data_IF_768768677515
#
_entry.id   IF_768768677515
#
_cell.length_a   1.000
_cell.length_b   1.000
_cell.length_c   1.000
_cell.angle_alpha   90.00
_cell.angle_beta   90.00
_cell.angle_gamma   90.00
#
_symmetry.space_group_name_H-M   'P 1'
#
loop_
_entity.id
_entity.type
_entity.pdbx_description
1 polymer ?
#
# COMPACT_ATOMS: atom_id res chain seq x y z
N UNK A 1 31.62 30.67 9.81
CA UNK A 1 31.58 32.46 10.20
C UNK A 1 30.21 32.90 10.76
N UNK A 2 29.49 33.16 11.78
CA UNK A 2 28.30 33.25 11.90
C UNK A 2 27.99 34.59 11.17
N UNK A 3 28.45 35.59 10.47
CA UNK A 3 28.69 37.21 10.08
C UNK A 3 28.02 36.53 8.73
N UNK A 4 28.75 35.58 8.11
CA UNK A 4 28.46 34.40 6.31
C UNK A 4 27.31 33.62 6.27
N UNK A 5 26.43 33.45 7.61
CA UNK A 5 25.47 32.34 7.53
C UNK A 5 24.03 33.39 7.72
N UNK A 6 24.50 34.43 8.44
CA UNK A 6 23.47 35.50 8.53
C UNK A 6 23.31 36.55 6.88
N UNK A 7 23.96 36.49 6.48
CA UNK A 7 24.53 37.12 5.03
C UNK A 7 23.46 35.87 4.17
N UNK A 8 24.00 34.70 4.13
CA UNK A 8 22.99 33.49 3.62
C UNK A 8 21.66 33.71 3.65
N UNK A 9 21.58 33.38 5.01
CA UNK A 9 20.04 33.25 5.64
C UNK A 9 18.75 34.89 4.77
N UNK A 10 19.36 36.13 5.41
CA UNK A 10 19.16 36.95 4.54
C UNK A 10 18.33 37.49 3.10
N UNK A 11 19.88 37.06 2.65
CA UNK A 11 19.81 36.62 1.02
C UNK A 11 18.90 35.73 0.60
N UNK A 12 18.70 34.42 1.22
CA UNK A 12 17.27 33.46 0.93
C UNK A 12 16.06 34.06 1.05
N UNK A 13 16.18 34.67 2.12
CA UNK A 13 15.09 35.15 2.51
C UNK A 13 14.33 36.04 1.25
N UNK A 14 14.92 37.17 1.41
CA UNK A 14 14.48 38.38 0.00
C UNK A 14 14.78 37.31 -1.20
N UNK A 15 15.24 36.57 -1.58
CA UNK A 15 14.93 35.57 -2.84
C UNK A 15 13.92 35.56 -3.05
N UNK A 16 13.13 34.84 -1.70
CA UNK A 16 11.73 33.80 -1.61
C UNK A 16 10.27 35.49 -1.23
N UNK A 17 10.69 36.06 -1.12
CA UNK A 17 9.61 37.19 -1.03
C UNK A 17 8.77 37.40 -2.49
N UNK A 18 9.61 36.81 -3.69
CA UNK A 18 8.78 36.86 -5.07
C UNK A 18 7.73 36.16 -5.12
N UNK A 19 8.07 34.72 -4.26
CA UNK A 19 7.01 33.12 -4.36
C UNK A 19 5.90 33.87 -3.98
N UNK A 20 4.91 33.53 -4.75
CA UNK A 20 3.54 33.79 -3.93
C UNK A 20 2.87 32.30 -3.03
N UNK A 21 3.78 31.38 -2.92
CA UNK A 21 3.97 30.47 -1.79
C UNK A 21 4.11 30.64 -1.01
N UNK A 22 3.09 30.31 0.54
CA UNK A 22 3.67 30.61 1.77
C UNK A 22 4.93 29.99 2.34
N UNK A 23 6.12 30.21 2.66
CA UNK A 23 7.68 29.63 2.61
C UNK A 23 7.84 30.13 4.36
N UNK A 24 8.67 29.41 4.90
CA UNK A 24 9.06 29.89 6.26
C UNK A 24 10.38 28.69 6.59
N UNK A 25 11.21 29.48 6.19
CA UNK A 25 12.86 29.33 6.61
C UNK A 25 13.34 28.99 7.57
N UNK A 26 14.22 28.28 8.39
CA UNK A 26 14.60 27.58 9.78
C UNK A 26 16.26 28.69 9.12
N UNK A 27 16.91 28.77 10.29
CA UNK A 27 18.09 29.24 10.77
C UNK A 27 19.24 28.36 9.82
N UNK A 28 20.13 28.58 9.74
CA UNK A 28 21.19 27.03 9.48
C UNK A 28 21.99 26.96 10.48
N UNK A 29 21.90 25.52 10.22
CA UNK A 29 22.44 24.75 11.72
C UNK A 29 24.14 24.54 12.06
N UNK A 30 24.24 23.95 12.79
CA UNK A 30 25.55 23.84 13.09
C UNK A 30 26.29 22.91 11.93
N UNK A 31 24.95 22.04 11.57
CA UNK A 31 25.54 21.19 10.40
C UNK A 31 25.86 21.88 9.05
N UNK A 32 25.93 23.05 8.93
CA UNK A 32 25.59 24.08 7.60
C UNK A 32 24.56 23.66 6.78
N UNK A 33 22.74 22.85 7.55
CA UNK A 33 21.75 22.92 6.77
C UNK A 33 21.35 23.79 7.22
N UNK A 34 20.29 23.95 6.10
CA UNK A 34 19.22 25.28 6.52
C UNK A 34 17.70 24.48 5.85
N UNK A 35 16.72 24.45 7.05
CA UNK A 35 15.32 24.07 6.61
C UNK A 35 14.53 25.05 6.38
N UNK A 36 13.81 24.69 4.97
CA UNK A 36 12.59 25.45 4.43
C UNK A 36 11.36 24.77 4.41
N UNK A 37 10.20 25.38 4.66
CA UNK A 37 8.80 24.30 4.43
C UNK A 37 8.33 25.76 3.25
N UNK A 38 7.86 25.51 2.29
CA UNK A 38 7.08 25.65 1.02
C UNK A 38 5.58 25.08 0.78
N UNK A 39 4.75 25.98 1.42
CA UNK A 39 3.04 25.97 0.91
C UNK A 39 2.92 24.93 -0.62
N UNK A 40 2.34 24.25 -0.83
CA UNK A 40 1.89 23.40 -2.07
C UNK A 40 0.67 24.34 -2.24
N UNK A 41 1.05 25.18 -3.82
CA UNK A 41 0.11 25.53 -4.17
C UNK A 41 -1.04 24.97 -5.51
N UNK A 42 -0.18 23.78 -6.28
CA UNK A 42 -0.76 22.66 -6.75
C UNK A 42 -0.17 21.35 -7.00
N UNK A 43 -0.64 20.57 -6.90
CA UNK A 43 -0.27 19.64 -7.89
C UNK A 43 0.77 19.65 -9.12
N UNK A 44 1.48 18.29 -9.43
CA UNK A 44 2.93 18.57 -10.44
C UNK A 44 1.99 17.85 -11.77
N UNK A 45 2.61 18.57 -12.83
CA UNK A 45 1.69 17.96 -13.95
C UNK A 45 2.16 16.66 -14.03
N UNK A 46 3.34 16.05 -13.30
CA UNK A 46 3.43 14.52 -13.34
C UNK A 46 2.17 14.28 -12.08
N UNK A 47 2.00 14.70 -11.19
CA UNK A 47 0.96 13.92 -10.70
C UNK A 47 -0.21 14.11 -10.84
N UNK A 48 -0.92 14.60 -11.93
CA UNK A 48 -1.92 14.73 -12.40
C UNK A 48 -2.31 13.96 -13.33
N UNK A 49 -0.88 13.81 -14.05
CA UNK A 49 -0.77 12.62 -15.57
C UNK A 49 -0.55 11.27 -15.56
N UNK A 50 0.38 10.92 -14.15
CA UNK A 50 0.54 9.76 -13.73
C UNK A 50 -0.31 9.39 -12.73
N UNK A 51 -0.07 7.66 -12.51
CA UNK A 51 -0.96 7.06 -11.30
C UNK A 51 0.51 6.52 -10.55
N UNK A 52 0.34 6.16 -9.27
CA UNK A 52 1.53 5.15 -8.76
C UNK A 52 1.31 3.74 -9.36
N UNK A 53 2.08 3.03 -9.64
CA UNK A 53 2.33 1.84 -9.93
C UNK A 53 2.03 0.96 -9.25
N UNK A 54 0.59 -0.33 -9.39
CA UNK A 54 0.22 -0.70 -8.19
C UNK A 54 0.64 -1.87 -7.68
N UNK A 55 1.89 -2.47 -8.29
CA UNK A 55 2.61 -3.30 -7.84
C UNK A 55 3.71 -2.83 -7.26
N UNK A 56 4.23 -1.65 -7.08
CA UNK A 56 5.47 -1.29 -6.02
C UNK A 56 4.90 0.13 -5.17
N UNK A 57 3.69 0.49 -5.64
CA UNK A 57 3.32 1.13 -4.89
C UNK A 57 4.49 3.00 -4.98
N UNK A 58 5.20 3.01 -5.59
CA UNK A 58 5.73 4.58 -5.93
C UNK A 58 7.83 3.62 -5.67
N UNK A 59 7.93 2.74 -4.96
CA UNK A 59 9.00 2.46 -4.15
C UNK A 59 9.95 1.76 -5.21
N UNK A 60 9.42 1.74 -6.38
CA UNK A 60 9.96 1.27 -7.47
C UNK A 60 11.46 0.12 -7.41
N UNK A 61 11.04 -1.02 -5.99
CA UNK A 61 11.29 -1.82 -6.29
C UNK A 61 10.33 -3.22 -5.71
N UNK A 62 10.17 -4.03 -6.00
CA UNK A 62 9.78 -5.61 -5.14
C UNK A 62 9.81 -6.69 -4.81
N UNK A 63 9.62 -6.91 -3.76
CA UNK A 63 10.08 -8.50 -2.87
C UNK A 63 10.41 -9.38 -3.52
N UNK A 64 11.72 -10.32 -3.61
CA UNK A 64 11.55 -11.66 -4.86
C UNK A 64 10.88 -12.41 -4.11
N UNK A 65 10.60 -13.34 -4.47
CA UNK A 65 9.80 -14.65 -3.88
C UNK A 65 9.93 -15.48 -3.19
N UNK A 66 11.24 -15.45 -2.40
CA UNK A 66 11.75 -15.91 -1.44
C UNK A 66 11.45 -15.39 0.05
N UNK A 67 11.63 -13.61 -0.40
CA UNK A 67 11.55 -12.83 0.47
C UNK A 67 10.26 -12.75 1.06
N UNK A 68 9.36 -12.68 0.23
CA UNK A 68 8.12 -12.66 0.30
C UNK A 68 6.96 -13.76 0.58
N UNK A 69 7.89 -14.69 0.14
CA UNK A 69 7.29 -16.44 0.66
C UNK A 69 7.56 -16.16 2.63
N UNK A 70 8.76 -15.77 2.90
CA UNK A 70 9.31 -16.33 4.28
C UNK A 70 8.57 -15.04 4.85
N UNK A 71 8.18 -13.99 4.74
CA UNK A 71 7.08 -12.88 5.06
C UNK A 71 5.62 -13.41 5.29
N UNK A 72 5.35 -14.53 4.33
CA UNK A 72 3.79 -14.72 3.99
C UNK A 72 3.74 -15.72 5.36
N UNK A 73 4.82 -16.72 5.00
CA UNK A 73 4.78 -17.41 6.68
C UNK A 73 4.84 -17.00 7.90
N UNK A 74 5.42 -16.07 8.21
CA UNK A 74 5.52 -15.26 9.93
C UNK A 74 4.45 -14.49 9.96
N UNK A 75 3.55 -14.42 8.56
CA UNK A 75 2.31 -13.71 8.70
C UNK A 75 1.02 -14.71 9.32
N UNK A 76 1.21 -15.74 8.63
CA UNK A 76 0.23 -17.36 9.08
C UNK A 76 0.77 -17.80 10.07
N UNK A 77 1.75 -17.85 10.89
CA UNK A 77 2.38 -18.24 12.32
C UNK A 77 1.77 -17.26 13.23
N UNK A 78 1.74 -15.85 12.87
CA UNK A 78 1.20 -14.41 13.85
C UNK A 78 -0.56 -14.91 13.70
N UNK A 79 -0.69 -15.28 13.11
CA UNK A 79 -2.47 -15.44 12.94
C UNK A 79 -2.70 -16.83 12.96
N UNK A 80 -2.13 -17.91 13.08
CA UNK A 80 -2.27 -18.77 13.98
C UNK A 80 -2.21 -19.26 15.23
N UNK A 81 -1.46 -18.11 15.70
CA UNK A 81 -1.41 -17.84 17.49
C UNK A 81 -2.98 -17.28 17.61
N UNK A 82 -2.85 -16.65 17.18
CA UNK A 82 -4.29 -15.73 17.49
C UNK A 82 -5.50 -16.56 18.41
N UNK A 83 -6.57 -16.48 19.35
CA UNK A 83 -7.20 -17.18 19.97
C UNK A 83 -8.43 -17.59 19.41
N UNK A 84 -8.91 -18.52 18.72
CA UNK A 84 -9.45 -19.51 18.07
C UNK A 84 -9.52 -19.88 16.74
N UNK A 85 -8.10 -19.61 16.80
CA UNK A 85 -8.13 -19.74 15.07
C UNK A 85 -7.97 -20.96 14.74
N UNK A 86 -9.06 -21.56 13.77
CA UNK A 86 -8.89 -22.78 13.38
C UNK A 86 -8.72 -22.90 11.65
N UNK A 87 -8.96 -22.16 10.84
CA UNK A 87 -8.33 -22.22 9.54
C UNK A 87 -7.73 -20.91 9.05
N UNK A 88 -6.77 -21.16 8.40
CA UNK A 88 -6.14 -19.41 7.66
C UNK A 88 -5.81 -20.04 6.44
N UNK A 89 -6.51 -19.30 5.34
CA UNK A 89 -6.32 -19.36 4.05
C UNK A 89 -5.50 -18.30 3.60
N UNK A 90 -5.03 -18.44 2.48
CA UNK A 90 -3.63 -17.56 2.01
C UNK A 90 -3.71 -17.83 0.71
N UNK A 91 -4.20 -16.43 0.36
CA UNK A 91 -4.00 -16.12 -1.31
C UNK A 91 -2.37 -15.85 -2.05
N UNK A 92 -1.98 -16.83 -2.94
CA UNK A 92 -0.71 -15.78 -3.04
C UNK A 92 -0.59 -16.11 -4.90
N UNK A 93 0.64 -15.33 -5.50
CA UNK A 93 0.92 -15.59 -6.47
C UNK A 93 1.08 -17.23 -7.00
N UNK A 94 1.27 -17.59 -7.77
CA UNK A 94 1.57 -18.98 -8.64
C UNK A 94 2.72 -19.66 -7.95
N UNK A 95 3.70 -18.51 -8.17
CA UNK A 95 5.21 -18.82 -8.23
C UNK A 95 5.38 -19.26 -6.27
N UNK A 96 5.07 -18.19 -5.76
CA UNK A 96 4.88 -17.67 -3.91
C UNK A 96 4.27 -19.37 -3.57
N UNK A 97 3.23 -19.74 -4.34
CA UNK A 97 2.41 -20.93 -3.74
C UNK A 97 3.49 -22.19 -3.95
N UNK A 98 3.84 -22.41 -5.41
CA UNK A 98 4.70 -23.46 -6.03
C UNK A 98 5.84 -23.54 -4.46
N UNK A 99 6.29 -22.08 -4.52
CA UNK A 99 7.31 -22.28 -3.08
C UNK A 99 7.34 -22.68 -1.74
N UNK A 100 5.96 -22.18 -1.17
CA UNK A 100 5.64 -22.48 -0.15
C UNK A 100 5.09 -24.24 0.30
N UNK A 101 4.56 -24.50 -1.12
CA UNK A 101 4.14 -25.99 -1.10
C UNK A 101 4.99 -26.88 -0.87
N UNK A 102 6.14 -26.64 -1.81
CA UNK A 102 7.07 -27.45 -1.71
C UNK A 102 8.48 -27.15 -1.21
N UNK A 103 9.13 -26.30 -1.00
CA UNK A 103 10.13 -25.90 -0.64
C UNK A 103 10.07 -25.82 1.37
N UNK A 104 8.43 -25.25 1.79
CA UNK A 104 8.64 -24.90 2.96
C UNK A 104 6.89 -25.79 3.33
N UNK A 105 7.31 -26.80 3.20
CA UNK A 105 6.21 -27.85 3.39
C UNK A 105 6.41 -28.34 4.96
N UNK A 106 7.46 -28.28 5.20
CA UNK A 106 8.00 -28.76 6.26
C UNK A 106 7.12 -27.78 7.63
N UNK A 107 7.82 -26.60 6.88
CA UNK A 107 7.76 -25.21 8.13
C UNK A 107 6.15 -25.39 8.11
N UNK A 108 5.52 -25.28 7.49
CA UNK A 108 3.74 -25.24 7.39
C UNK A 108 3.43 -26.56 8.08
N UNK A 109 3.93 -27.67 8.08
CA UNK A 109 3.44 -28.70 8.85
C UNK A 109 4.01 -28.29 10.57
N UNK A 110 5.22 -27.84 10.48
CA UNK A 110 5.28 -27.46 11.84
C UNK A 110 4.28 -26.63 13.00
N UNK A 111 4.20 -25.53 11.67
CA UNK A 111 2.69 -24.87 12.97
C UNK A 111 1.77 -25.39 12.97
N UNK A 112 1.10 -26.23 11.77
CA UNK A 112 0.17 -26.56 11.77
C UNK A 112 0.29 -27.18 12.98
N UNK A 113 1.50 -28.16 13.29
CA UNK A 113 1.16 -29.37 14.42
C UNK A 113 0.95 -28.49 16.05
N UNK A 114 2.14 -27.50 15.72
CA UNK A 114 1.90 -26.63 17.15
C UNK A 114 0.67 -25.60 17.52
N UNK A 115 0.11 -25.26 16.84
CA UNK A 115 -0.72 -24.34 16.60
C UNK A 115 -2.29 -24.73 16.77
N UNK A 116 -2.56 -26.22 16.11
CA UNK A 116 -3.41 -27.02 15.61
C UNK A 116 -4.72 -26.32 15.07
N UNK A 117 -4.15 -25.29 14.06
CA UNK A 117 -4.76 -24.30 13.23
C UNK A 117 -4.47 -25.49 11.56
N UNK A 118 -5.47 -24.93 10.72
CA UNK A 118 -4.88 -25.52 9.72
C UNK A 118 -4.99 -24.34 8.37
N UNK A 119 -3.57 -25.05 7.56
CA UNK A 119 -3.27 -23.43 7.25
C UNK A 119 -3.60 -24.12 5.24
N UNK A 120 -4.01 -23.40 4.50
CA UNK A 120 -5.19 -23.64 3.41
C UNK A 120 -4.39 -22.56 2.26
N UNK A 121 -3.03 -23.28 1.05
CA UNK A 121 -2.63 -22.06 0.20
C UNK A 121 -3.68 -22.52 -0.78
N UNK A 122 -3.93 -21.18 -1.05
CA UNK A 122 -4.69 -20.34 -2.45
C UNK A 122 -3.91 -20.17 -3.47
N UNK A 123 -2.79 -21.20 -4.80
CA UNK A 123 -2.62 -20.47 -5.59
C UNK A 123 -3.63 -19.63 -6.53
N UNK A 124 -3.10 -18.15 -6.65
CA UNK A 124 -4.28 -17.18 -7.78
C UNK A 124 -3.59 -16.85 -8.55
N UNK A 125 -3.90 -16.87 -9.80
CA UNK A 125 -3.14 -16.65 -11.73
C UNK A 125 -3.46 -14.96 -11.74
N UNK A 126 -4.76 -14.52 -11.11
CA UNK A 126 -4.93 -12.84 -10.76
C UNK A 126 -3.90 -11.86 -9.49
N UNK A 127 -3.21 -13.01 -8.95
CA UNK A 127 -2.38 -12.33 -8.35
C UNK A 127 -1.10 -11.43 -8.53
N UNK A 128 -0.22 -10.99 -8.17
CA UNK A 128 1.18 -10.70 -9.01
C UNK A 128 1.50 -9.87 -7.56
N UNK A 129 2.80 -10.34 -7.56
CA UNK A 129 4.06 -10.01 -6.72
C UNK A 129 3.65 -8.66 -6.13
N UNK A 130 4.32 -7.86 -5.12
CA UNK A 130 4.17 -8.24 -3.80
C UNK A 130 2.51 -8.94 -3.19
N UNK A 131 1.39 -8.53 -3.60
CA UNK A 131 0.30 -8.57 -3.21
C UNK A 131 0.24 -10.51 -2.51
N UNK A 132 -0.55 -10.49 -1.85
CA UNK A 132 -1.33 -11.79 -0.89
C UNK A 132 -2.47 -11.14 -0.08
N UNK A 133 -3.74 -12.41 0.18
CA UNK A 133 -4.39 -11.92 0.78
C UNK A 133 -4.18 -13.37 2.03
N UNK A 134 -4.34 -12.60 3.13
CA UNK A 134 -4.78 -13.38 4.25
C UNK A 134 -6.23 -13.83 4.99
N UNK A 135 -6.51 -14.63 5.15
CA UNK A 135 -8.27 -15.08 5.95
C UNK A 135 -7.91 -15.88 7.36
N UNK A 136 -8.37 -15.34 8.19
CA UNK A 136 -8.57 -16.38 8.94
C UNK A 136 -9.86 -16.66 9.60
N UNK A 137 -10.32 -17.80 9.07
CA UNK A 137 -11.66 -18.45 10.10
C UNK A 137 -11.48 -18.64 10.78
N UNK A 138 -12.24 -18.27 12.16
CA UNK A 138 -12.31 -18.75 13.55
C UNK A 138 -12.98 -20.19 13.81
N UNK A 139 -13.33 -21.11 14.53
CA UNK A 139 -13.67 -22.08 14.75
C UNK A 139 -15.39 -22.33 14.84
N UNK A 140 -15.70 -21.18 15.14
CA UNK A 140 -17.78 -21.05 14.94
C UNK A 140 -17.80 -20.74 13.53
N UNK A 141 -16.79 -20.13 12.31
CA UNK A 141 -17.17 -19.32 11.34
C UNK A 141 -16.79 -21.00 10.39
N UNK A 142 -15.50 -20.85 10.42
CA UNK A 142 -15.13 -22.47 9.69
C UNK A 142 -16.17 -23.66 9.97
N UNK A 143 -16.96 -23.98 10.61
CA UNK A 143 -17.96 -25.16 10.90
C UNK A 143 -19.13 -24.71 10.27
N UNK A 144 -19.35 -22.98 10.03
CA UNK A 144 -20.67 -22.62 9.11
C UNK A 144 -20.10 -22.80 7.83
N UNK A 145 -18.64 -22.62 7.46
CA UNK A 145 -19.10 -22.58 5.68
C UNK A 145 -18.36 -23.91 5.21
N UNK A 146 -17.83 -25.25 6.05
CA UNK A 146 -17.56 -26.37 5.46
C UNK A 146 -16.69 -26.65 5.05
N UNK A 147 -16.13 -27.43 4.43
CA UNK A 147 -15.19 -27.82 3.60
C UNK A 147 -14.95 -27.71 2.84
N UNK A 148 -15.00 -26.33 1.82
CA UNK A 148 -14.60 -25.71 0.44
C UNK A 148 -13.15 -26.35 0.34
N UNK A 149 -13.32 -26.96 -0.89
CA UNK A 149 -12.05 -27.37 -1.93
C UNK A 149 -11.16 -26.04 -2.25
N UNK A 150 -9.79 -26.01 -2.35
CA UNK A 150 -9.09 -25.16 -2.33
C UNK A 150 -9.22 -24.54 -4.21
N UNK A 151 -9.48 -25.10 -4.79
CA UNK A 151 -9.72 -24.82 -6.10
C UNK A 151 -11.38 -24.40 -6.48
N UNK A 152 -11.81 -24.05 -6.06
CA UNK A 152 -13.63 -23.09 -5.40
C UNK A 152 -13.08 -22.13 -4.44
N UNK A 153 -12.49 -22.11 -3.77
CA UNK A 153 -11.90 -21.23 -3.39
C UNK A 153 -10.91 -20.04 -4.07
N UNK A 154 -10.24 -20.10 -5.07
CA UNK A 154 -9.34 -19.25 -6.19
C UNK A 154 -10.68 -18.82 -7.11
N UNK A 155 -11.77 -19.57 -7.67
CA UNK A 155 -12.94 -19.20 -8.45
C UNK A 155 -13.62 -18.34 -7.16
N UNK A 156 -13.94 -18.05 -6.10
CA UNK A 156 -15.15 -17.04 -5.58
C UNK A 156 -13.90 -15.92 -5.20
N UNK A 157 -12.88 -16.09 -4.90
CA UNK A 157 -11.82 -15.29 -4.88
C UNK A 157 -11.81 -14.23 -6.17
N UNK A 158 -11.76 -14.76 -6.85
CA UNK A 158 -11.32 -14.29 -8.38
C UNK A 158 -12.45 -13.18 -8.91
N UNK A 159 -13.98 -13.69 -8.57
CA UNK A 159 -15.21 -12.83 -8.62
C UNK A 159 -15.81 -12.03 -7.53
N UNK A 160 -15.13 -12.14 -6.21
CA UNK A 160 -15.15 -11.14 -5.34
C UNK A 160 -14.00 -10.11 -5.63
N UNK A 161 -13.07 -9.87 -6.01
CA UNK A 161 -12.32 -8.90 -6.91
C UNK A 161 -12.65 -8.11 -7.70
N UNK A 162 -13.26 -8.97 -9.06
CA UNK A 162 -13.66 -8.18 -9.86
C UNK A 162 -15.42 -7.17 -9.77
N UNK A 163 -15.55 -7.63 -8.97
CA UNK A 163 -16.70 -6.96 -8.12
C UNK A 163 -16.31 -5.75 -6.96
N UNK A 164 -15.01 -5.72 -6.66
CA UNK A 164 -14.73 -4.40 -6.11
C UNK A 164 -13.70 -3.62 -6.46
N UNK A 165 -13.65 -3.47 -8.26
CA UNK A 165 -12.84 -2.81 -8.73
C UNK A 165 -13.79 -1.43 -8.43
N UNK A 166 -13.35 -0.39 -8.25
CA UNK A 166 -14.10 0.89 -7.98
C UNK A 166 -14.86 1.53 -9.57
N UNK A 167 -16.22 1.20 -9.27
CA UNK A 167 -17.57 1.86 -10.31
C UNK A 167 -15.91 3.61 -10.54
N UNK A 168 -15.73 3.68 -11.53
CA UNK A 168 -15.43 4.87 -12.07
C UNK A 168 -15.92 5.70 -10.83
N UNK A 169 -14.60 6.52 -10.20
CA UNK A 169 -15.36 7.91 -9.51
C UNK A 169 -15.28 9.19 -10.94
N UNK A 170 -16.78 9.10 -10.56
CA UNK A 170 -17.84 10.30 -11.65
C UNK A 170 -16.68 11.32 -11.14
N UNK A 171 -15.88 12.22 -12.34
CA UNK A 171 -15.19 13.43 -12.06
C UNK A 171 -15.63 13.93 -11.18
N UNK A 172 -15.76 14.56 -10.08
CA UNK A 172 -16.31 15.71 -9.22
C UNK A 172 -17.02 16.37 -9.90
N UNK A 173 -18.20 17.00 -10.21
CA UNK A 173 -19.11 17.81 -11.14
C UNK A 173 -17.93 19.23 -11.17
N UNK A 174 -17.49 19.96 -12.08
CA UNK A 174 -17.03 21.14 -12.40
C UNK A 174 -17.95 22.23 -11.27
N UNK A 175 -17.46 21.94 -10.37
CA UNK A 175 -18.06 23.30 -9.41
C UNK A 175 -18.09 24.76 -10.30
N UNK A 176 -19.40 25.05 -10.46
CA UNK A 176 -19.31 26.29 -11.65
C UNK A 176 -19.02 27.40 -10.31
N UNK A 177 -18.47 28.44 -11.19
CA UNK A 177 -18.16 29.66 -10.57
C UNK A 177 -19.08 30.06 -9.97
N UNK A 178 -19.55 30.26 -8.30
CA UNK A 178 -20.09 30.93 -7.81
C UNK A 178 -20.66 32.49 -8.59
N UNK A 179 -19.00 33.02 -9.09
CA UNK A 179 -19.49 34.14 -9.51
C UNK A 179 -19.20 34.56 -10.91
N UNK A 180 -20.11 34.54 -11.90
CA UNK A 180 -20.50 34.79 -13.25
C UNK A 180 -20.06 36.40 -13.60
N UNK A 181 -18.87 36.61 -14.42
CA UNK A 181 -18.49 37.75 -14.74
C UNK A 181 -19.60 38.26 -15.74
N UNK A 182 -20.57 39.40 -15.27
CA UNK A 182 -21.06 40.33 -15.83
C UNK A 182 -20.35 41.07 -16.70
N UNK A 183 -20.03 40.81 -18.51
CA UNK A 183 -19.39 41.63 -18.75
C UNK A 183 -20.58 42.68 -19.48
N UNK A 184 -20.09 43.82 -18.93
CA UNK A 184 -21.38 45.53 -19.56
C UNK A 184 -20.41 45.01 -20.96
N UNK A 185 -22.15 45.07 -21.32
CA UNK A 185 -22.38 45.83 -23.39
C UNK A 185 -22.14 46.97 -23.07
N UNK A 186 -21.26 47.74 -24.46
CA UNK A 186 -21.01 48.47 -24.98
C UNK A 186 -21.81 49.88 -25.06
#
# INVERSE_FOLDING_TARGET
NPANQRAVETRMRNALESDRARIQTGRISRFGLMEMSRQRLRPSLEEISTGLCPRCNGQGRIRDTRSLALAILRVMEEESLKERSAVIRVQVPLAIGAFLLNEKRSDLADIESRTGTHIVIIPNMNLETPHYLVERLRSDQAESEGDIPSHTLSDLANHAQQQEMPVETQAPAKREAAVKPQLAAP
#
